data_IF_616436943158
#
_entry.id   IF_616436943158
#
_cell.length_a   1.000
_cell.length_b   1.000
_cell.length_c   1.000
_cell.angle_alpha   90.00
_cell.angle_beta   90.00
_cell.angle_gamma   90.00
#
_symmetry.space_group_name_H-M   'P 1'
#
loop_
_entity.id
_entity.type
_entity.pdbx_description
1 polymer ?
#
# COMPACT_ATOMS: atom_id res chain seq x y z
N UNK A 1 35.80 53.37 31.28
CA UNK A 1 34.68 52.34 32.01
C UNK A 1 34.40 50.96 31.38
N UNK A 2 34.80 49.96 32.03
CA UNK A 2 35.21 49.39 33.58
C UNK A 2 35.89 47.85 32.99
N UNK A 3 36.67 47.81 34.45
CA UNK A 3 37.94 46.70 34.55
C UNK A 3 37.41 45.73 34.64
N UNK A 4 37.76 44.59 34.23
CA UNK A 4 38.40 43.04 35.03
C UNK A 4 37.70 42.05 35.76
N UNK A 5 37.79 40.99 36.37
CA UNK A 5 39.20 40.01 35.73
C UNK A 5 38.49 38.23 36.42
N UNK A 6 39.33 37.20 35.84
CA UNK A 6 39.60 36.70 36.75
C UNK A 6 39.19 35.30 37.09
N UNK A 7 39.31 34.13 36.90
CA UNK A 7 39.34 32.89 37.76
C UNK A 7 39.99 31.43 37.08
N UNK A 8 40.81 31.21 36.31
CA UNK A 8 42.04 30.05 37.49
C UNK A 8 41.18 28.83 38.16
N UNK A 9 42.01 27.52 37.59
CA UNK A 9 42.22 26.62 38.19
C UNK A 9 41.31 25.25 38.23
N UNK A 10 41.43 24.16 38.03
CA UNK A 10 41.57 22.84 38.52
C UNK A 10 42.73 21.94 38.14
N UNK A 11 43.74 21.47 39.13
CA UNK A 11 44.79 20.66 38.37
C UNK A 11 45.08 19.96 39.54
N UNK A 12 44.83 18.58 38.96
CA UNK A 12 45.42 17.07 39.70
C UNK A 12 45.51 15.92 38.33
N UNK A 13 47.02 15.73 38.33
CA UNK A 13 47.92 14.94 38.83
C UNK A 13 47.67 13.96 38.99
N UNK A 14 48.02 12.84 38.19
CA UNK A 14 48.31 11.57 38.68
C UNK A 14 49.97 11.43 37.95
N UNK A 15 50.80 11.38 38.70
CA UNK A 15 52.23 10.98 38.23
C UNK A 15 52.26 9.66 37.51
N UNK A 16 53.31 9.29 36.59
CA UNK A 16 53.82 8.20 36.33
C UNK A 16 55.61 7.83 36.76
N UNK A 17 55.86 6.97 37.53
CA UNK A 17 57.36 6.43 37.69
C UNK A 17 58.70 6.26 36.76
N UNK A 18 59.68 6.52 36.93
CA UNK A 18 60.51 7.14 36.05
C UNK A 18 61.06 6.63 35.02
N UNK A 19 61.52 6.63 33.74
CA UNK A 19 62.32 6.18 33.27
C UNK A 19 63.20 7.05 32.50
N UNK A 20 64.93 7.52 33.09
CA UNK A 20 65.44 8.47 31.89
C UNK A 20 65.89 8.22 30.44
N UNK A 21 65.55 9.19 29.32
CA UNK A 21 65.89 9.47 28.61
C UNK A 21 66.80 10.94 28.42
N UNK A 22 68.05 10.96 27.66
CA UNK A 22 69.01 11.86 27.84
C UNK A 22 68.32 12.62 26.79
N UNK A 23 68.41 13.78 26.30
CA UNK A 23 68.33 15.07 25.55
C UNK A 23 67.30 15.12 24.43
N UNK A 24 66.68 16.43 24.67
CA UNK A 24 66.77 17.31 23.65
C UNK A 24 66.17 18.66 24.00
N UNK A 25 67.65 19.76 23.89
CA UNK A 25 67.42 20.72 24.25
C UNK A 25 66.24 21.66 22.93
N UNK A 26 65.90 22.99 23.42
CA UNK A 26 64.85 23.73 22.68
C UNK A 26 64.61 23.07 21.50
N UNK A 27 62.94 24.25 21.99
CA UNK A 27 62.66 24.68 20.57
C UNK A 27 61.08 25.46 21.49
N UNK A 28 60.93 25.99 21.77
CA UNK A 28 59.98 27.66 21.98
C UNK A 28 59.37 28.05 20.47
N UNK A 29 58.71 27.02 19.63
CA UNK A 29 57.98 27.81 18.53
C UNK A 29 56.74 28.44 18.56
N UNK A 30 56.43 29.27 18.70
CA UNK A 30 55.09 29.91 18.08
C UNK A 30 53.96 29.32 18.01
N UNK A 31 52.90 28.15 18.51
CA UNK A 31 51.51 27.72 17.86
C UNK A 31 50.99 29.08 17.75
N UNK A 32 51.29 29.57 16.06
CA UNK A 32 49.80 29.77 15.30
C UNK A 32 49.49 28.77 14.36
N UNK A 33 48.28 28.26 14.38
CA UNK A 33 48.43 27.70 13.17
C UNK A 33 48.32 28.60 12.00
N UNK A 34 49.34 28.47 10.83
CA UNK A 34 48.87 29.16 9.65
C UNK A 34 47.77 29.48 8.77
N UNK A 35 47.28 30.79 8.76
CA UNK A 35 46.30 31.31 7.73
C UNK A 35 45.23 30.10 7.00
N UNK A 36 46.62 29.97 6.51
CA UNK A 36 45.92 28.66 5.56
C UNK A 36 45.56 27.51 5.46
N UNK A 37 45.70 26.85 6.90
CA UNK A 37 45.30 25.84 7.90
C UNK A 37 43.80 26.09 8.54
N UNK A 38 43.65 26.98 8.37
CA UNK A 38 42.26 27.62 8.80
C UNK A 38 41.26 27.85 7.57
N UNK A 39 41.86 28.48 6.58
CA UNK A 39 41.05 28.31 5.20
C UNK A 39 40.85 27.03 4.40
N UNK A 40 41.64 26.07 4.68
CA UNK A 40 41.67 24.70 4.33
C UNK A 40 40.43 23.75 5.01
N UNK A 41 40.45 23.96 6.46
CA UNK A 41 39.28 24.03 7.31
C UNK A 41 38.07 24.52 6.97
N UNK A 42 37.87 25.87 6.32
CA UNK A 42 36.90 26.40 6.37
C UNK A 42 35.94 26.15 4.75
N UNK A 43 36.76 26.00 4.16
CA UNK A 43 36.38 25.79 2.73
C UNK A 43 36.21 24.16 2.80
N UNK A 44 36.78 23.32 3.77
CA UNK A 44 36.71 21.63 3.49
C UNK A 44 34.61 21.78 4.30
N UNK A 45 34.75 22.42 5.54
CA UNK A 45 33.30 22.87 6.02
C UNK A 45 32.28 23.44 5.52
N UNK A 46 32.44 24.07 4.54
CA UNK A 46 31.62 24.74 3.53
C UNK A 46 31.29 23.62 2.58
N UNK A 47 32.29 23.03 2.27
CA UNK A 47 31.90 21.85 1.12
C UNK A 47 31.31 20.98 1.67
N UNK A 48 31.32 20.55 2.97
CA UNK A 48 30.54 19.36 4.12
C UNK A 48 29.03 19.82 3.76
N UNK A 49 28.73 21.51 4.18
CA UNK A 49 27.07 21.56 4.05
C UNK A 49 26.90 21.62 2.60
N UNK A 50 26.92 21.04 2.15
CA UNK A 50 25.79 20.79 0.77
C UNK A 50 24.45 20.58 1.51
N UNK A 51 23.74 21.09 1.36
CA UNK A 51 22.46 21.20 1.58
C UNK A 51 21.81 19.68 0.88
N UNK A 52 20.65 19.03 1.54
CA UNK A 52 20.47 17.37 1.35
C UNK A 52 19.96 18.12 -0.18
N UNK A 53 20.52 17.53 -1.26
CA UNK A 53 19.73 17.51 -2.59
C UNK A 53 18.48 16.84 -2.38
N UNK A 54 17.69 17.35 -2.19
CA UNK A 54 16.27 16.69 -2.49
C UNK A 54 16.10 15.47 -3.70
N UNK A 55 16.37 14.70 -3.31
CA UNK A 55 16.60 13.87 -4.84
C UNK A 55 14.92 13.61 -5.48
N UNK A 56 15.04 14.44 -6.86
CA UNK A 56 13.64 14.62 -7.44
C UNK A 56 12.81 13.12 -6.85
N UNK A 57 11.89 12.80 -6.77
CA UNK A 57 11.10 11.19 -7.13
C UNK A 57 10.87 11.41 -8.82
N UNK A 58 11.53 10.68 -9.56
CA UNK A 58 11.40 9.88 -10.23
C UNK A 58 10.49 8.90 -10.39
N UNK A 59 9.55 8.80 -10.78
CA UNK A 59 8.76 7.52 -11.15
C UNK A 59 8.79 7.13 -12.65
N UNK A 60 8.96 6.20 -12.49
CA UNK A 60 8.89 5.13 -14.13
C UNK A 60 8.04 5.75 -14.69
N UNK A 61 8.08 5.78 -15.85
CA UNK A 61 6.56 5.71 -17.20
C UNK A 61 5.73 4.40 -16.55
N UNK A 62 6.43 3.27 -15.98
CA UNK A 62 5.72 2.13 -16.28
C UNK A 62 4.70 1.88 -14.36
N UNK A 63 5.30 2.44 -13.43
CA UNK A 63 4.98 2.98 -12.21
C UNK A 63 3.59 3.93 -12.08
N UNK A 64 3.53 4.94 -13.27
CA UNK A 64 2.68 6.06 -13.45
C UNK A 64 1.24 4.88 -14.24
N UNK A 65 1.60 4.69 -15.43
CA UNK A 65 0.12 3.84 -15.64
C UNK A 65 -0.02 2.47 -14.81
N UNK A 66 0.42 2.18 -13.67
CA UNK A 66 -0.02 0.95 -12.90
C UNK A 66 -0.60 1.17 -12.25
N UNK A 67 0.05 2.80 -11.42
CA UNK A 67 -0.79 3.15 -10.16
C UNK A 67 -2.29 3.91 -11.02
N UNK A 68 -1.89 4.55 -12.11
CA UNK A 68 -3.60 5.11 -12.77
C UNK A 68 -4.52 4.13 -13.28
N UNK A 69 -3.57 3.01 -13.83
CA UNK A 69 -4.64 1.39 -14.27
C UNK A 69 -5.29 1.01 -12.86
N UNK A 70 -4.89 0.79 -11.68
CA UNK A 70 -4.93 0.51 -10.46
C UNK A 70 -6.18 0.94 -9.99
N UNK A 71 -6.12 2.87 -9.62
CA UNK A 71 -7.03 3.55 -9.13
C UNK A 71 -8.08 2.85 -10.01
N UNK A 72 -8.02 3.73 -11.28
CA UNK A 72 -8.85 3.73 -12.32
C UNK A 72 -9.75 2.03 -12.52
N UNK A 73 -9.05 1.11 -12.46
CA UNK A 73 -9.81 -0.41 -12.50
C UNK A 73 -10.69 -0.38 -11.25
N UNK A 74 -10.25 -0.10 -9.93
CA UNK A 74 -10.77 0.21 -8.73
C UNK A 74 -12.22 0.47 -8.74
N UNK A 75 -12.10 1.77 -9.03
CA UNK A 75 -12.96 2.75 -9.44
C UNK A 75 -14.62 1.88 -10.53
N UNK A 76 -13.85 1.88 -11.44
CA UNK A 76 -14.71 0.96 -12.70
C UNK A 76 -15.40 -0.15 -12.00
N UNK A 77 -14.56 -1.15 -11.47
CA UNK A 77 -15.40 -1.89 -10.74
C UNK A 77 -16.66 -1.68 -9.79
N UNK A 78 -15.97 -0.96 -8.88
CA UNK A 78 -17.09 -0.46 -7.83
C UNK A 78 -18.85 0.24 -8.36
N UNK A 79 -18.33 0.78 -9.68
CA UNK A 79 -19.04 1.68 -10.19
C UNK A 79 -20.18 0.26 -10.96
N UNK A 80 -19.42 -0.16 -12.05
CA UNK A 80 -19.71 -1.52 -12.61
C UNK A 80 -20.48 -2.64 -11.87
N UNK A 81 -20.33 -3.00 -10.35
CA UNK A 81 -21.31 -3.71 -10.06
C UNK A 81 -22.28 -3.21 -9.59
N UNK A 82 -22.84 -2.08 -9.76
CA UNK A 82 -24.36 -1.46 -9.75
C UNK A 82 -24.98 -2.20 -10.56
N UNK A 83 -24.65 -2.68 -11.78
CA UNK A 83 -25.46 -3.20 -12.69
C UNK A 83 -25.35 -4.95 -12.52
N UNK A 84 -26.47 -5.14 -12.06
CA UNK A 84 -26.51 -6.79 -11.92
C UNK A 84 -27.05 -7.25 -13.56
N UNK A 85 -25.97 -7.84 -14.12
CA UNK A 85 -26.50 -8.74 -15.21
C UNK A 85 -26.90 -10.14 -15.46
N UNK A 86 -27.13 -10.59 -16.53
CA UNK A 86 -27.35 -12.27 -16.38
C UNK A 86 -26.22 -12.83 -17.39
N UNK A 87 -25.31 -13.51 -16.63
CA UNK A 87 -24.80 -14.14 -17.48
C UNK A 87 -24.43 -15.98 -17.35
N UNK A 88 -24.51 -16.54 -18.56
CA UNK A 88 -24.79 -17.84 -18.21
C UNK A 88 -26.19 -18.27 -17.22
N UNK A 89 -27.19 -17.23 -17.17
CA UNK A 89 -28.43 -17.75 -16.91
C UNK A 89 -28.35 -17.42 -14.83
N UNK A 90 -27.00 -16.99 -14.49
CA UNK A 90 -26.47 -16.65 -13.30
C UNK A 90 -27.10 -14.97 -13.12
N UNK A 91 -27.39 -14.33 -12.03
CA UNK A 91 -27.50 -13.24 -11.46
C UNK A 91 -25.42 -12.54 -11.25
N UNK A 92 -25.02 -11.74 -11.63
CA UNK A 92 -23.79 -11.39 -11.76
C UNK A 92 -23.84 -9.97 -11.88
N UNK A 93 -22.85 -9.22 -10.62
CA UNK A 93 -22.41 -8.03 -10.52
C UNK A 93 -21.40 -7.61 -11.94
N UNK A 94 -21.63 -6.83 -12.31
CA UNK A 94 -20.71 -6.47 -13.39
C UNK A 94 -18.99 -6.03 -13.07
N UNK A 95 -18.90 -5.38 -11.95
CA UNK A 95 -17.59 -5.40 -11.46
C UNK A 95 -16.68 -6.58 -11.79
N UNK A 96 -17.56 -7.61 -11.34
CA UNK A 96 -16.42 -8.76 -11.21
C UNK A 96 -15.63 -9.33 -12.40
N UNK A 97 -15.75 -8.85 -13.38
CA UNK A 97 -14.73 -8.78 -14.83
C UNK A 97 -13.86 -8.01 -14.69
N UNK A 98 -13.28 -6.75 -14.14
CA UNK A 98 -12.54 -6.15 -13.36
C UNK A 98 -11.70 -6.42 -12.53
N UNK A 99 -12.44 -6.55 -11.51
CA UNK A 99 -12.08 -6.46 -9.92
C UNK A 99 -10.77 -7.58 -10.27
N UNK A 100 -10.80 -9.21 -10.31
CA UNK A 100 -9.66 -9.71 -10.69
C UNK A 100 -8.50 -9.04 -11.01
N UNK A 101 -8.19 -8.25 -12.29
CA UNK A 101 -7.54 -6.94 -13.21
C UNK A 101 -6.68 -6.73 -11.84
N UNK A 102 -6.98 -5.98 -10.82
CA UNK A 102 -6.89 -4.99 -9.64
C UNK A 102 -5.68 -5.88 -8.65
N UNK A 103 -5.51 -7.15 -9.08
CA UNK A 103 -4.94 -8.33 -7.97
C UNK A 103 -3.28 -8.44 -8.76
N UNK A 104 -3.58 -8.09 -10.30
CA UNK A 104 -2.56 -8.32 -11.41
C UNK A 104 -1.89 -7.31 -11.24
N UNK A 105 -2.73 -5.96 -10.99
CA UNK A 105 -1.75 -4.51 -11.09
C UNK A 105 -1.00 -4.27 -10.22
N UNK A 106 -1.89 -4.68 -8.80
CA UNK A 106 -0.91 -4.44 -7.39
C UNK A 106 0.12 -5.44 -7.20
N UNK A 107 0.19 -6.52 -8.05
CA UNK A 107 1.12 -7.58 -8.14
C UNK A 107 2.42 -6.99 -8.78
N UNK A 108 2.22 -6.06 -9.80
CA UNK A 108 3.31 -5.69 -10.80
C UNK A 108 3.49 -4.19 -9.90
N UNK A 109 2.54 -3.22 -9.50
CA UNK A 109 2.90 -2.81 -8.29
C UNK A 109 4.20 -2.91 -7.28
N UNK A 110 3.75 -3.99 -6.47
CA UNK A 110 4.59 -4.24 -5.17
C UNK A 110 6.16 -4.30 -6.34
N UNK A 111 6.18 -5.15 -7.41
CA UNK A 111 7.47 -5.24 -8.28
C UNK A 111 8.12 -3.88 -8.44
N UNK A 112 7.20 -2.92 -8.75
CA UNK A 112 7.83 -1.75 -9.37
C UNK A 112 8.52 -0.51 -8.07
N UNK A 113 7.37 -0.75 -7.22
CA UNK A 113 7.41 0.51 -5.93
C UNK A 113 7.58 -0.33 -4.92
N UNK A 114 7.91 -1.23 -4.29
CA UNK A 114 8.08 -2.13 -3.22
C UNK A 114 7.07 -1.87 -2.24
N UNK A 115 7.26 -2.86 -1.21
CA UNK A 115 6.14 -2.93 -0.38
C UNK A 115 5.63 -1.40 0.65
N UNK A 116 6.41 -0.35 1.01
CA UNK A 116 6.09 0.63 1.44
C UNK A 116 4.87 1.82 0.20
N UNK A 117 5.61 1.50 -0.66
CA UNK A 117 4.68 2.48 -1.89
C UNK A 117 3.55 1.32 -2.29
N UNK A 118 3.49 0.50 -2.11
CA UNK A 118 2.04 -0.41 -3.01
C UNK A 118 1.25 -0.45 -1.41
N UNK A 119 1.86 -0.36 -0.04
CA UNK A 119 0.91 -0.17 1.10
C UNK A 119 0.15 1.49 0.96
N UNK A 120 1.07 2.34 0.83
CA UNK A 120 1.01 3.65 0.37
C UNK A 120 -0.56 3.64 -0.97
N UNK A 121 -0.42 2.89 -2.05
CA UNK A 121 -1.25 2.73 -3.48
C UNK A 121 -2.57 2.11 -2.93
N UNK A 122 -2.89 1.50 -1.67
CA UNK A 122 -3.98 0.22 -1.50
C UNK A 122 -5.05 1.59 -0.67
N UNK A 123 -4.29 2.32 0.56
CA UNK A 123 -5.21 3.09 0.86
C UNK A 123 -5.33 4.81 0.49
N UNK A 124 -4.75 5.00 -0.64
CA UNK A 124 -4.86 6.03 -1.57
C UNK A 124 -6.16 5.54 -2.26
N UNK A 125 -6.28 4.29 -3.13
CA UNK A 125 -7.32 3.79 -4.22
C UNK A 125 -8.29 3.71 -2.90
N UNK A 126 -8.81 3.20 -1.42
CA UNK A 126 -9.61 3.03 -0.85
C UNK A 126 -10.00 4.67 -0.61
N UNK A 127 -9.08 5.45 -0.52
CA UNK A 127 -9.93 6.76 0.11
C UNK A 127 -10.50 7.44 -1.22
N UNK A 128 -9.59 6.70 -2.20
CA UNK A 128 -10.32 7.73 -3.52
C UNK A 128 -12.14 7.06 -4.37
N UNK A 129 -12.09 6.03 -3.43
CA UNK A 129 -13.23 5.28 -3.82
C UNK A 129 -14.24 5.54 -2.64
N UNK A 130 -13.80 6.11 -1.55
CA UNK A 130 -14.75 6.69 -0.55
C UNK A 130 -15.19 7.91 -0.67
N UNK A 131 -13.84 8.79 -1.66
CA UNK A 131 -14.17 10.04 -1.92
C UNK A 131 -15.63 10.15 -3.06
N UNK A 132 -15.04 9.25 -3.66
CA UNK A 132 -16.04 8.81 -5.29
C UNK A 132 -17.51 8.69 -4.64
N UNK A 133 -17.31 7.76 -3.61
CA UNK A 133 -18.75 6.96 -2.85
C UNK A 133 -19.45 8.11 -2.38
N UNK A 134 -18.53 9.13 -1.81
CA UNK A 134 -19.24 10.33 -0.60
C UNK A 134 -19.75 10.83 -1.45
N UNK A 135 -19.04 11.66 -2.61
CA UNK A 135 -19.37 12.76 -3.46
C UNK A 135 -20.81 12.09 -4.55
N UNK A 136 -20.39 10.83 -5.00
CA UNK A 136 -21.72 9.96 -6.02
C UNK A 136 -23.14 10.42 -4.58
N UNK A 137 -23.06 10.16 -3.44
CA UNK A 137 -23.78 10.11 -2.67
C UNK A 137 -24.30 11.65 -2.26
N UNK A 138 -23.63 12.40 -2.66
CA UNK A 138 -24.24 13.64 -1.94
C UNK A 138 -24.69 14.24 -3.67
N UNK A 139 -24.48 14.00 -4.84
CA UNK A 139 -24.86 14.15 -6.04
C UNK A 139 -26.34 13.87 -6.26
N UNK A 140 -26.36 12.69 -5.57
CA UNK A 140 -27.89 11.85 -5.67
C UNK A 140 -28.85 12.53 -4.63
N UNK A 141 -28.32 13.03 -3.80
CA UNK A 141 -29.24 13.80 -2.65
C UNK A 141 -29.50 15.11 -2.95
N UNK A 142 -28.58 15.67 -4.10
CA UNK A 142 -29.08 17.04 -4.30
C UNK A 142 -30.76 17.06 -5.65
N UNK A 143 -31.56 18.26 -4.99
CA UNK A 143 -32.59 18.57 -5.53
C UNK A 143 -32.71 19.00 -7.44
N UNK A 144 -33.11 17.19 -8.30
CA UNK A 144 -32.75 17.15 -9.38
C UNK A 144 -33.43 18.27 -10.32
N UNK A 145 -33.01 19.48 -11.28
CA UNK A 145 -33.64 19.87 -12.19
C UNK A 145 -34.83 19.88 -12.82
N UNK A 146 -35.90 19.87 -12.76
CA UNK A 146 -37.07 19.68 -13.75
C UNK A 146 -37.11 19.34 -15.63
N UNK A 147 -36.00 19.69 -15.58
CA UNK A 147 -35.86 19.81 -17.15
C UNK A 147 -34.93 19.10 -17.49
N UNK A 148 -34.30 17.96 -16.49
CA UNK A 148 -33.88 17.23 -16.98
C UNK A 148 -34.22 15.89 -16.79
N UNK A 149 -34.99 15.42 -16.04
CA UNK A 149 -35.75 14.23 -16.27
C UNK A 149 -35.33 13.04 -15.85
N UNK A 150 -34.37 13.44 -15.20
CA UNK A 150 -33.18 11.69 -14.94
C UNK A 150 -33.00 11.57 -13.30
N UNK A 151 -33.59 12.34 -12.88
CA UNK A 151 -32.99 12.69 -11.26
C UNK A 151 -32.83 11.56 -10.90
N UNK A 152 -34.20 11.09 -10.25
CA UNK A 152 -35.18 9.90 -9.57
C UNK A 152 -33.82 8.03 -10.17
N UNK A 153 -33.63 8.60 -11.04
CA UNK A 153 -32.70 7.26 -11.86
C UNK A 153 -31.73 7.70 -11.34
N UNK A 154 -31.25 8.51 -11.56
CA UNK A 154 -29.42 8.56 -11.28
C UNK A 154 -29.19 8.33 -9.46
N UNK A 155 -30.44 9.35 -8.69
CA UNK A 155 -30.05 8.87 -7.05
C UNK A 155 -30.89 7.13 -7.06
N UNK A 156 -31.08 6.67 -7.87
CA UNK A 156 -31.59 5.12 -7.46
C UNK A 156 -30.66 4.19 -7.77
N UNK A 157 -29.70 4.93 -8.88
CA UNK A 157 -28.49 3.92 -9.53
C UNK A 157 -27.01 4.12 -8.80
N UNK A 158 -27.09 5.77 -8.92
CA UNK A 158 -25.66 5.83 -8.17
C UNK A 158 -25.64 6.18 -6.27
N UNK A 159 -26.56 6.56 -6.00
CA UNK A 159 -26.57 6.74 -4.52
C UNK A 159 -26.54 5.72 -3.49
N UNK A 160 -26.80 4.24 -3.96
CA UNK A 160 -26.20 3.48 -2.70
C UNK A 160 -24.51 3.28 -3.30
N UNK A 161 -24.22 3.77 -4.50
CA UNK A 161 -22.14 3.19 -4.50
C UNK A 161 -21.54 3.15 -3.38
N UNK A 162 -21.79 4.05 -2.18
CA UNK A 162 -21.18 3.91 -1.17
C UNK A 162 -21.16 2.18 -0.18
N UNK A 163 -22.27 1.67 -0.43
CA UNK A 163 -22.40 0.30 0.21
C UNK A 163 -21.46 -0.82 -0.32
N UNK A 164 -21.61 -0.11 -1.73
CA UNK A 164 -20.49 -1.59 -2.58
C UNK A 164 -19.07 -1.40 -2.48
N UNK A 165 -18.44 0.09 -2.65
CA UNK A 165 -17.47 0.98 -2.42
C UNK A 165 -17.07 0.05 -0.83
N UNK A 166 -17.87 0.17 0.30
CA UNK A 166 -17.39 0.05 1.80
C UNK A 166 -17.18 -1.60 1.75
N UNK A 167 -18.16 -2.87 1.44
CA UNK A 167 -18.50 -3.94 1.14
C UNK A 167 -16.71 -4.41 0.38
N UNK A 168 -16.52 -3.99 -1.06
CA UNK A 168 -15.57 -3.89 -1.69
C UNK A 168 -13.78 -3.45 -0.46
N UNK A 169 -13.99 -2.78 0.38
CA UNK A 169 -12.89 -2.23 0.58
C UNK A 169 -12.89 -3.50 2.34
N UNK A 170 -13.63 -3.68 2.87
CA UNK A 170 -14.00 -4.55 3.97
C UNK A 170 -13.48 -6.16 3.19
N UNK A 171 -13.92 -6.43 2.09
CA UNK A 171 -13.26 -8.10 1.55
C UNK A 171 -12.17 -7.53 0.73
N UNK A 172 -11.37 -6.60 0.92
CA UNK A 172 -10.20 -6.87 0.14
C UNK A 172 -9.08 -6.66 1.21
N UNK A 173 -9.78 -5.89 1.97
CA UNK A 173 -8.36 -5.89 3.24
C UNK A 173 -8.47 -7.46 4.18
N UNK A 174 -9.70 -8.06 4.77
CA UNK A 174 -10.00 -9.11 5.00
C UNK A 174 -9.25 -10.66 4.31
N UNK A 175 -9.83 -10.24 3.56
CA UNK A 175 -9.10 -11.46 2.43
C UNK A 175 -7.18 -10.99 1.90
N UNK A 176 -7.22 -9.92 2.11
CA UNK A 176 -5.45 -10.02 1.99
C UNK A 176 -4.99 -10.06 3.31
N UNK A 177 -5.48 -9.74 4.16
CA UNK A 177 -4.43 -10.60 5.46
C UNK A 177 -4.60 -11.73 5.50
N UNK A 178 -6.05 -12.45 5.45
CA UNK A 178 -6.20 -14.04 5.37
C UNK A 178 -4.85 -14.19 4.37
N UNK A 179 -4.73 -13.74 3.27
CA UNK A 179 -4.02 -14.64 2.33
C UNK A 179 -2.32 -14.41 2.74
N UNK A 180 -2.34 -13.34 3.43
CA UNK A 180 -0.73 -13.20 3.89
C UNK A 180 -0.47 -14.20 4.76
N UNK A 181 -1.44 -14.24 5.55
CA UNK A 181 -0.88 -15.33 7.11
C UNK A 181 -0.96 -16.38 6.51
N UNK A 182 -1.80 -16.92 5.38
CA UNK A 182 -2.11 -18.82 4.94
C UNK A 182 -0.99 -18.94 4.08
N UNK A 183 -0.26 -17.51 2.58
CA UNK A 183 0.95 -17.60 2.22
C UNK A 183 1.48 -17.98 3.20
N UNK A 184 2.14 -16.99 4.12
CA UNK A 184 3.37 -16.83 5.01
C UNK A 184 3.51 -18.52 6.09
N UNK A 185 2.30 -19.04 6.40
CA UNK A 185 1.95 -20.07 7.20
C UNK A 185 3.04 -21.16 6.23
N UNK A 186 2.25 -21.50 4.77
CA UNK A 186 2.82 -22.26 3.88
C UNK A 186 4.11 -22.31 3.54
N UNK A 187 4.82 -21.10 3.46
CA UNK A 187 6.42 -21.04 3.25
C UNK A 187 7.38 -21.35 4.18
N UNK A 188 6.70 -21.27 5.54
CA UNK A 188 7.23 -21.75 6.97
C UNK A 188 7.13 -22.91 7.48
N UNK A 189 5.70 -23.55 7.15
CA UNK A 189 5.30 -25.06 7.92
C UNK A 189 5.14 -26.13 6.69
N UNK A 190 5.16 -25.73 5.47
CA UNK A 190 4.95 -26.63 4.21
C UNK A 190 5.70 -27.11 3.42
N UNK A 191 6.22 -25.88 2.47
CA UNK A 191 7.24 -25.67 1.76
C UNK A 191 7.58 -24.88 1.51
N UNK A 192 8.99 -24.38 0.41
CA UNK A 192 9.39 -23.46 0.42
C UNK A 192 9.48 -23.46 -1.54
N UNK A 193 9.79 -25.15 -1.95
CA UNK A 193 9.60 -25.99 -3.22
C UNK A 193 8.86 -25.39 -3.98
N UNK A 194 7.67 -25.32 -4.10
CA UNK A 194 6.41 -25.33 -4.64
C UNK A 194 5.82 -23.32 -4.47
N UNK A 195 6.30 -22.91 -5.32
CA UNK A 195 5.80 -21.21 -5.56
C UNK A 195 4.11 -21.72 -6.03
N UNK A 196 3.99 -22.01 -7.05
CA UNK A 196 2.55 -22.39 -7.50
C UNK A 196 1.28 -22.54 -6.02
N UNK A 197 1.68 -23.56 -5.88
CA UNK A 197 1.35 -24.70 -3.74
C UNK A 197 0.80 -23.17 -3.79
N UNK A 198 1.80 -22.24 -2.86
CA UNK A 198 1.42 -21.36 -2.14
C UNK A 198 0.34 -20.56 -2.34
N UNK A 199 0.51 -20.10 -3.91
CA UNK A 199 -0.76 -19.14 -4.43
C UNK A 199 -1.65 -19.51 -4.29
N UNK A 200 -1.82 -21.42 -4.50
CA UNK A 200 -3.39 -21.93 -4.75
C UNK A 200 -4.28 -21.78 -3.13
N UNK A 201 -2.66 -22.26 -2.58
CA UNK A 201 -3.85 -22.94 -0.97
C UNK A 201 -4.06 -21.49 -0.40
N UNK A 202 -3.35 -19.68 -0.27
CA UNK A 202 -3.61 -19.05 0.08
C UNK A 202 -4.44 -18.53 -0.56
N UNK A 203 -5.00 -18.69 -2.23
CA UNK A 203 -6.25 -18.10 -2.93
C UNK A 203 -7.40 -19.00 -2.68
N UNK A 204 -7.24 -20.36 -2.60
CA UNK A 204 -8.15 -21.27 -1.70
C UNK A 204 -9.20 -20.43 -0.42
N UNK A 205 -8.35 -19.90 0.21
CA UNK A 205 -8.96 -19.61 1.99
C UNK A 205 -9.26 -18.29 1.48
N UNK A 206 -8.56 -17.30 1.20
CA UNK A 206 -8.84 -15.47 0.67
C UNK A 206 -9.66 -15.39 -0.27
N UNK A 207 -9.78 -15.84 -1.50
CA UNK A 207 -10.94 -15.94 -2.77
C UNK A 207 -12.36 -16.09 -1.99
N UNK A 208 -12.55 -17.17 -1.34
CA UNK A 208 -14.01 -17.23 -1.20
C UNK A 208 -14.57 -16.29 0.12
N UNK A 209 -13.59 -16.20 0.60
CA UNK A 209 -14.10 -14.74 1.89
C UNK A 209 -13.96 -13.43 1.11
N UNK A 210 -13.05 -12.85 0.25
CA UNK A 210 -13.23 -11.93 -0.30
C UNK A 210 -15.07 -11.74 -1.18
N UNK A 211 -14.94 -12.98 -1.54
CA UNK A 211 -16.35 -13.04 -2.49
C UNK A 211 -17.45 -13.19 -1.59
N UNK A 212 -17.13 -13.96 -0.52
CA UNK A 212 -18.43 -13.78 0.77
C UNK A 212 -18.89 -12.65 0.91
N UNK A 213 -17.70 -11.99 1.63
CA UNK A 213 -18.21 -10.66 2.10
C UNK A 213 -18.48 -9.78 1.60
N UNK A 214 -18.17 -9.64 -0.05
CA UNK A 214 -18.34 -8.46 -1.00
C UNK A 214 -20.19 -8.97 -1.12
N UNK A 215 -20.23 -10.15 -1.58
CA UNK A 215 -21.63 -10.65 -2.15
C UNK A 215 -22.88 -10.12 -1.10
N UNK A 216 -22.11 -10.38 0.18
CA UNK A 216 -23.36 -10.23 1.37
C UNK A 216 -22.93 -8.98 1.78
N UNK A 217 -22.38 -8.04 1.50
CA UNK A 217 -22.40 -6.65 2.16
C UNK A 217 -22.61 -5.77 1.37
N UNK A 218 -22.28 -6.01 0.01
CA UNK A 218 -23.18 -5.38 -1.09
C UNK A 218 -24.47 -5.16 -1.43
N UNK A 219 -25.10 -6.64 -1.22
CA UNK A 219 -26.39 -6.89 -2.37
C UNK A 219 -27.02 -7.97 -1.09
N UNK A 220 -26.70 -8.58 -0.13
CA UNK A 220 -27.36 -9.20 1.31
C UNK A 220 -28.28 -8.25 1.53
N UNK A 221 -29.60 -9.00 1.83
CA UNK A 221 -30.24 -7.96 2.81
C UNK A 221 -30.40 -8.07 4.37
N UNK A 222 -29.17 -7.35 4.76
CA UNK A 222 -28.88 -6.95 6.28
C UNK A 222 -29.59 -6.42 6.62
N UNK A 223 -30.10 -6.51 8.32
CA UNK A 223 -30.26 -5.66 8.98
C UNK A 223 -29.71 -3.70 8.84
N UNK A 224 -31.18 -3.03 9.15
CA UNK A 224 -31.25 -1.63 8.63
C UNK A 224 -30.87 -1.09 7.03
N UNK A 225 -30.58 -2.58 6.05
CA UNK A 225 -30.34 -2.35 4.41
C UNK A 225 -31.12 -2.94 3.74
N UNK A 226 -31.82 -3.92 4.19
CA UNK A 226 -32.95 -4.61 3.51
C UNK A 226 -34.07 -3.62 2.58
N UNK A 227 -34.32 -2.48 2.71
CA UNK A 227 -34.84 -1.54 2.06
C UNK A 227 -33.84 -1.13 1.56
N UNK A 228 -32.58 -0.64 1.05
CA UNK A 228 -31.57 -0.39 0.20
C UNK A 228 -32.22 -0.91 -1.61
N UNK A 229 -31.96 -0.34 -2.61
CA UNK A 229 -32.16 -0.84 -3.88
C UNK A 229 -31.02 -1.68 -4.10
N UNK A 230 -30.20 -1.73 -3.46
CA UNK A 230 -28.89 -3.18 -3.78
C UNK A 230 -28.96 -3.82 -3.33
N UNK A 231 -30.79 -4.01 -1.82
CA UNK A 231 -30.56 -5.43 -1.46
C UNK A 231 -31.46 -6.17 -2.29
N UNK A 232 -30.63 -7.59 -3.02
CA UNK A 232 -31.65 -8.32 -3.06
C UNK A 232 -31.67 -9.72 -2.63
N UNK A 233 -32.60 -10.67 -2.85
CA UNK A 233 -32.96 -11.83 -2.84
C UNK A 233 -31.86 -12.33 -2.29
N UNK A 234 -31.56 -13.53 -1.26
CA UNK A 234 -30.55 -14.60 -1.13
C UNK A 234 -30.04 -15.53 -2.13
N UNK A 235 -30.83 -15.83 -2.93
CA UNK A 235 -30.79 -16.64 -4.21
C UNK A 235 -29.91 -15.79 -5.24
N UNK A 236 -30.31 -14.84 -5.34
CA UNK A 236 -29.56 -13.55 -6.44
C UNK A 236 -28.05 -13.79 -5.94
N UNK A 237 -28.16 -13.83 -4.55
CA UNK A 237 -26.75 -12.75 -3.42
C UNK A 237 -26.00 -14.09 -3.69
N UNK A 238 -26.54 -15.42 -3.96
CA UNK A 238 -25.64 -16.57 -3.77
C UNK A 238 -25.27 -17.04 -5.54
N UNK A 239 -25.97 -16.39 -6.27
CA UNK A 239 -25.48 -16.25 -7.86
C UNK A 239 -24.24 -15.34 -7.96
N UNK A 240 -24.35 -14.53 -7.36
CA UNK A 240 -23.21 -13.19 -7.49
C UNK A 240 -21.70 -14.10 -6.91
N UNK A 241 -22.02 -14.72 -5.28
CA UNK A 241 -21.08 -15.11 -5.12
C UNK A 241 -20.19 -16.16 -5.53
N UNK A 242 -21.21 -17.40 -6.08
CA UNK A 242 -20.73 -18.22 -7.32
C UNK A 242 -19.88 -17.60 -8.21
N UNK A 243 -20.49 -17.03 -8.85
CA UNK A 243 -20.30 -16.39 -9.94
C UNK A 243 -18.38 -15.32 -9.90
N UNK A 244 -18.70 -14.99 -8.81
CA UNK A 244 -17.52 -14.05 -8.44
C UNK A 244 -16.71 -14.71 -8.00
N UNK A 245 -16.44 -16.00 -7.18
CA UNK A 245 -15.65 -17.30 -6.78
C UNK A 245 -15.30 -17.87 -8.27
N UNK A 246 -15.84 -18.24 -9.20
CA UNK A 246 -16.00 -18.79 -10.06
C UNK A 246 -14.57 -18.02 -10.93
N UNK A 247 -15.27 -16.37 -11.57
CA UNK A 247 -13.81 -15.68 -12.47
C UNK A 247 -12.68 -15.27 -11.33
N UNK A 248 -12.94 -15.46 -10.42
CA UNK A 248 -11.74 -15.01 -9.36
C UNK A 248 -10.33 -16.29 -9.67
N UNK A 249 -11.11 -16.95 -9.61
CA UNK A 249 -10.52 -18.89 -9.45
C UNK A 249 -10.21 -19.37 -11.06
N UNK A 250 -10.77 -18.70 -12.00
CA UNK A 250 -10.71 -19.00 -13.53
C UNK A 250 -8.97 -17.63 -13.41
N UNK A 251 -9.05 -16.58 -13.60
CA UNK A 251 -8.26 -15.52 -13.47
C UNK A 251 -6.26 -15.78 -12.60
N UNK A 252 -6.88 -16.48 -11.06
CA UNK A 252 -5.97 -17.11 -10.40
C UNK A 252 -5.14 -18.29 -10.90
N UNK A 253 -5.83 -18.86 -11.92
CA UNK A 253 -5.28 -19.92 -12.75
C UNK A 253 -4.58 -19.66 -14.02
N UNK A 254 -5.25 -18.49 -14.63
CA UNK A 254 -4.67 -17.34 -15.88
C UNK A 254 -3.09 -16.79 -15.08
N UNK A 255 -3.39 -16.05 -14.47
CA UNK A 255 -2.21 -15.57 -13.40
C UNK A 255 -1.03 -16.23 -13.15
N UNK A 256 -1.61 -17.28 -12.68
CA UNK A 256 -0.29 -18.33 -11.96
C UNK A 256 1.06 -18.36 -12.70
N UNK A 257 1.02 -18.48 -14.14
CA UNK A 257 2.26 -18.53 -14.43
C UNK A 257 3.40 -17.58 -14.23
N UNK A 258 2.78 -16.33 -14.14
CA UNK A 258 3.62 -15.34 -13.87
C UNK A 258 4.34 -15.03 -12.26
N UNK A 259 4.24 -15.85 -11.44
CA UNK A 259 4.86 -15.63 -10.14
C UNK A 259 6.52 -16.50 -10.51
N UNK A 260 6.39 -17.25 -11.48
CA UNK A 260 7.54 -17.47 -12.27
C UNK A 260 8.39 -16.24 -12.84
N UNK A 261 8.19 -15.15 -13.18
CA UNK A 261 8.55 -14.19 -13.78
C UNK A 261 9.19 -13.23 -12.61
N UNK A 262 9.31 -13.44 -11.32
CA UNK A 262 9.94 -12.84 -9.99
C UNK A 262 10.68 -13.61 -9.34
N UNK A 263 12.02 -13.83 -9.28
CA UNK A 263 12.55 -14.65 -8.43
C UNK A 263 12.17 -14.68 -6.89
N UNK A 264 12.28 -16.42 -6.71
CA UNK A 264 11.79 -16.43 -5.25
C UNK A 264 13.18 -15.79 -4.51
N UNK A 265 12.31 -15.44 -3.45
CA UNK A 265 13.15 -14.87 -2.20
C UNK A 265 13.44 -15.78 -1.12
N UNK A 266 14.84 -15.69 -0.83
CA UNK A 266 15.61 -16.51 0.15
C UNK A 266 15.10 -16.69 1.73
N UNK A 267 13.86 -17.37 1.51
CA UNK A 267 12.88 -17.18 2.65
C UNK A 267 13.86 -17.07 4.07
N UNK A 268 14.84 -17.97 4.25
CA UNK A 268 15.48 -17.95 5.55
C UNK A 268 15.97 -16.47 6.08
N UNK A 269 16.35 -15.57 4.93
CA UNK A 269 16.80 -14.39 5.54
C UNK A 269 15.84 -13.85 5.99
N UNK A 270 14.51 -13.83 5.68
CA UNK A 270 13.41 -12.82 5.54
C UNK A 270 12.90 -13.45 6.85
N UNK A 271 12.46 -14.33 7.39
CA UNK A 271 12.40 -14.99 8.61
C UNK A 271 12.94 -13.79 9.89
N UNK A 272 14.36 -14.02 9.66
CA UNK A 272 15.70 -12.84 10.51
C UNK A 272 14.75 -11.44 10.55
N UNK A 273 14.48 -11.10 9.30
CA UNK A 273 14.42 -9.88 9.45
C UNK A 273 12.79 -9.04 9.51
N UNK A 274 11.69 -10.04 10.25
CA UNK A 274 10.86 -9.81 10.20
C UNK A 274 10.62 -10.32 11.74
N UNK A 275 11.76 -10.88 12.01
CA UNK A 275 10.98 -11.09 13.93
C UNK A 275 12.26 -10.21 14.84
#
# INVERSE_FOLDING_TARGET
MQRLPLKSDFLLYFSPVGGRVPGLTKLRRSIHPPEQHKENIVTQLESSVAAPRTAAITFSRTAVIVVSAYAGAQMLSDVASLKIGIVLGLAVDMGTFIYPITFTLRDVAHKILGKRHVRTLIIMAAIINLVMAGYLAWVAGVPSDPAWGLGDSFSAILGPVWRIVIASIIAEVVSELLDTEVYHWFVTKVTTRYQWARVLVSNAVSVPIDSFIFAVGAFGPLPGLANSPLSLPWPVVWQIFLFNLAVKFAVTLVSLPLIYTAPDPDWNQREEADR
#
